data_IF_486059623096
#
_entry.id   IF_486059623096
#
_cell.length_a   1.000
_cell.length_b   1.000
_cell.length_c   1.000
_cell.angle_alpha   90.00
_cell.angle_beta   90.00
_cell.angle_gamma   90.00
#
_symmetry.space_group_name_H-M   'P 1'
#
loop_
_entity.id
_entity.type
_entity.pdbx_description
1 polymer ?
#
# COMPACT_ATOMS: atom_id res chain seq x y z
N UNK A 1 3.25 -5.06 10.17
CA UNK A 1 2.62 -4.01 8.96
C UNK A 1 1.94 -3.05 9.87
N UNK A 2 2.04 -1.97 8.93
CA UNK A 2 1.25 -0.56 9.58
C UNK A 2 0.29 -0.04 8.42
N UNK A 3 -1.06 -0.08 8.77
CA UNK A 3 -1.58 1.05 8.23
C UNK A 3 -1.54 2.78 8.60
N UNK A 4 -1.15 3.03 7.27
CA UNK A 4 -1.15 4.86 7.56
C UNK A 4 -1.87 5.78 7.66
N UNK A 5 -2.59 5.21 6.25
CA UNK A 5 -3.69 6.20 5.86
C UNK A 5 -5.09 5.90 5.06
N UNK A 6 -5.85 5.97 4.52
CA UNK A 6 -6.51 5.62 3.77
C UNK A 6 -6.93 6.43 2.78
N UNK A 7 -7.59 5.91 0.95
CA UNK A 7 -8.07 6.57 0.28
C UNK A 7 -9.67 5.68 -0.18
N UNK A 8 -10.62 6.65 0.72
CA UNK A 8 -11.52 6.29 0.37
C UNK A 8 -12.00 6.76 -1.58
N UNK A 9 -12.87 5.74 -1.63
CA UNK A 9 -13.48 5.88 -3.48
C UNK A 9 -12.41 6.09 -4.67
N UNK A 10 -11.16 5.06 -4.45
CA UNK A 10 -9.97 5.14 -5.08
C UNK A 10 -9.99 4.57 -6.57
N UNK A 11 -9.35 5.35 -7.15
CA UNK A 11 -9.89 4.55 -8.55
C UNK A 11 -8.10 4.79 -9.57
N UNK A 12 -7.20 4.35 -8.76
CA UNK A 12 -6.27 4.34 -9.22
C UNK A 12 -5.65 3.21 -9.39
N UNK A 13 -6.07 1.83 -9.49
CA UNK A 13 -6.32 0.68 -9.85
C UNK A 13 -6.25 0.56 -11.22
N UNK A 14 -5.47 0.49 -12.26
CA UNK A 14 -5.56 0.85 -13.29
C UNK A 14 -6.50 -0.63 -14.30
N UNK A 15 -6.49 -1.56 -13.67
CA UNK A 15 -7.98 -2.85 -13.76
C UNK A 15 -8.74 -2.96 -13.25
N UNK A 16 -9.44 -1.56 -12.40
CA UNK A 16 -10.70 -1.51 -11.55
C UNK A 16 -11.63 -0.59 -12.38
N UNK A 17 -12.64 -0.73 -12.51
CA UNK A 17 -13.49 0.65 -13.15
C UNK A 17 -14.54 0.39 -12.29
N UNK A 18 -14.12 0.33 -10.77
CA UNK A 18 -15.31 0.98 -9.89
C UNK A 18 -14.00 1.49 -8.46
N UNK A 19 -15.33 2.42 -7.88
CA UNK A 19 -14.31 2.98 -6.87
C UNK A 19 -14.19 2.19 -5.70
N UNK A 20 -13.24 1.92 -4.85
CA UNK A 20 -12.81 1.00 -4.01
C UNK A 20 -11.83 1.41 -2.63
N UNK A 21 -12.66 1.64 -1.47
CA UNK A 21 -11.86 1.64 -0.67
C UNK A 21 -10.47 1.08 -0.21
N UNK A 22 -9.65 2.11 0.05
CA UNK A 22 -7.96 1.41 0.06
C UNK A 22 -7.14 2.05 0.84
N UNK A 23 -6.37 1.12 1.66
CA UNK A 23 -5.27 1.22 2.29
C UNK A 23 -4.23 1.71 2.26
N UNK A 24 -3.24 2.55 2.78
CA UNK A 24 -2.11 2.30 2.72
C UNK A 24 -1.51 1.37 3.56
N UNK A 25 -0.54 0.92 3.26
CA UNK A 25 0.06 0.03 3.91
C UNK A 25 1.57 0.15 4.11
N UNK A 26 2.31 0.20 5.31
CA UNK A 26 3.95 0.15 5.08
C UNK A 26 4.28 -0.81 6.05
N UNK A 27 5.25 -1.59 4.82
CA UNK A 27 6.25 -2.98 5.32
C UNK A 27 7.82 -2.86 4.98
N UNK A 28 7.53 -3.26 6.36
CA UNK A 28 9.72 -3.77 6.07
C UNK A 28 9.81 -5.01 4.83
N UNK A 29 10.90 -4.90 4.64
CA UNK A 29 11.36 -5.70 3.17
C UNK A 29 10.89 -7.41 3.92
N UNK A 30 11.24 -7.76 4.67
CA UNK A 30 10.87 -9.39 5.32
C UNK A 30 9.09 -8.95 5.01
N UNK A 31 8.10 -8.27 5.63
CA UNK A 31 6.72 -8.28 5.38
C UNK A 31 6.44 -8.47 4.37
N UNK A 32 7.45 -7.41 3.28
CA UNK A 32 6.82 -7.49 1.56
C UNK A 32 6.88 -8.57 1.18
N UNK A 33 8.37 -9.81 1.64
CA UNK A 33 8.07 -11.26 1.00
C UNK A 33 7.83 -12.30 1.66
N UNK A 34 7.39 -11.91 2.97
CA UNK A 34 6.39 -13.15 3.25
C UNK A 34 4.93 -12.57 3.56
N UNK A 35 4.45 -11.65 3.66
CA UNK A 35 3.37 -11.47 3.37
C UNK A 35 2.06 -10.39 1.77
N UNK A 36 3.01 -10.00 1.46
CA UNK A 36 2.59 -9.03 0.36
C UNK A 36 2.66 -9.73 -1.25
N UNK A 37 4.05 -10.57 -1.12
CA UNK A 37 4.75 -11.15 -2.24
C UNK A 37 3.45 -12.49 -2.67
N UNK A 38 3.02 -13.14 -1.61
CA UNK A 38 2.47 -14.69 -1.94
C UNK A 38 1.07 -13.93 -2.26
N UNK A 39 0.28 -12.65 -2.46
CA UNK A 39 -0.81 -12.48 -2.65
C UNK A 39 -0.68 -11.46 -3.96
N UNK A 40 0.65 -11.31 -4.76
CA UNK A 40 0.96 -10.66 -5.88
C UNK A 40 0.53 -11.91 -7.02
N UNK A 41 -0.02 -11.12 -8.16
CA UNK A 41 0.38 -11.88 -9.47
C UNK A 41 1.62 -11.81 -10.11
N UNK A 42 1.92 -12.57 -11.09
CA UNK A 42 3.56 -12.58 -11.43
C UNK A 42 3.59 -11.07 -12.23
N UNK A 43 2.62 -10.51 -12.94
CA UNK A 43 3.01 -9.21 -13.27
C UNK A 43 3.30 -8.61 -11.78
N UNK A 44 2.42 -7.75 -10.99
CA UNK A 44 2.68 -7.53 -9.56
C UNK A 44 3.94 -7.56 -9.28
N UNK A 45 4.14 -9.15 -9.21
CA UNK A 45 5.87 -9.83 -8.79
C UNK A 45 6.84 -8.92 -9.33
N UNK A 46 6.67 -8.61 -10.82
CA UNK A 46 7.73 -8.25 -11.70
C UNK A 46 7.98 -6.80 -11.35
N UNK A 47 7.15 -5.79 -11.15
CA UNK A 47 6.66 -5.01 -10.98
C UNK A 47 7.44 -4.89 -9.33
N UNK A 48 7.30 -5.02 -8.85
CA UNK A 48 7.74 -4.69 -7.10
C UNK A 48 9.31 -5.11 -7.63
N UNK A 49 9.88 -6.33 -8.45
CA UNK A 49 11.48 -6.68 -8.12
C UNK A 49 11.74 -5.83 -9.02
N UNK A 50 11.32 -4.80 -10.04
CA UNK A 50 11.84 -3.63 -10.90
C UNK A 50 11.79 -2.39 -9.76
N UNK A 51 10.87 -2.19 -8.74
CA UNK A 51 10.96 -1.05 -7.60
C UNK A 51 11.80 -1.40 -6.71
N UNK A 52 12.20 -2.36 -6.25
CA UNK A 52 13.52 -2.83 -5.37
C UNK A 52 14.53 -2.22 -6.01
N UNK A 53 14.90 -2.12 -7.28
CA UNK A 53 16.37 -2.15 -7.71
C UNK A 53 16.54 -0.75 -7.53
N UNK A 54 15.18 0.11 -7.60
CA UNK A 54 15.80 1.69 -7.80
C UNK A 54 15.77 2.05 -6.27
N UNK A 55 15.58 1.37 -5.59
CA UNK A 55 15.55 1.28 -3.89
C UNK A 55 16.75 2.31 -3.08
N UNK A 56 16.64 3.25 -2.34
CA UNK A 56 17.63 4.09 -1.55
C UNK A 56 17.51 3.46 -0.38
N UNK A 57 18.66 3.18 0.38
CA UNK A 57 19.09 3.13 1.71
C UNK A 57 18.70 3.99 2.49
N UNK A 58 17.73 5.25 2.30
CA UNK A 58 18.04 6.36 3.01
C UNK A 58 16.23 6.11 3.28
N UNK A 59 15.15 5.57 2.57
CA UNK A 59 13.88 4.63 3.14
C UNK A 59 13.96 3.63 3.27
N UNK A 60 13.97 2.32 4.26
CA UNK A 60 14.54 1.40 4.22
C UNK A 60 12.51 0.45 3.64
N UNK A 61 11.41 1.38 4.27
CA UNK A 61 10.27 0.75 3.88
C UNK A 61 9.19 0.50 2.46
N UNK A 62 8.83 -0.01 2.40
CA UNK A 62 7.80 -0.11 1.57
C UNK A 62 6.53 0.01 1.62
N UNK A 63 5.79 0.74 0.67
CA UNK A 63 4.45 1.40 0.76
C UNK A 63 3.62 0.53 -0.30
N UNK A 64 2.10 0.48 -0.09
CA UNK A 64 2.11 -0.10 -0.67
C UNK A 64 0.13 0.31 -0.64
N UNK A 65 -0.72 0.61 -1.96
CA UNK A 65 -1.72 0.58 -1.48
C UNK A 65 -2.81 -0.68 -2.27
N UNK A 66 -3.59 -1.20 -1.48
CA UNK A 66 -4.23 -2.26 -0.63
C UNK A 66 -5.75 -2.05 -1.17
N UNK A 67 -6.55 -2.72 -1.70
CA UNK A 67 -8.50 -2.78 -2.05
C UNK A 67 -8.65 -3.23 -0.34
N UNK A 68 -9.93 -2.60 -0.06
CA UNK A 68 -10.70 -3.09 1.39
C UNK A 68 -10.91 -4.91 1.50
N UNK A 69 -10.90 -5.09 -0.47
CA UNK A 69 -10.94 -6.98 -0.64
C UNK A 69 -9.95 -7.13 -0.74
N UNK A 70 -9.40 -6.87 -0.36
CA UNK A 70 -7.17 -7.27 -0.89
C UNK A 70 -7.44 -7.95 -2.40
N UNK A 71 -8.09 -8.15 -2.76
CA UNK A 71 -8.20 -8.25 -4.75
C UNK A 71 -6.84 -7.39 -5.39
N UNK A 72 -6.34 -6.28 -4.72
CA UNK A 72 -6.27 -5.22 -5.53
C UNK A 72 -4.91 -4.90 -4.64
N UNK A 73 -3.59 -4.82 -4.91
CA UNK A 73 -2.38 -4.58 -4.58
C UNK A 73 -1.76 -3.90 -5.36
N UNK A 74 -0.77 -2.60 -5.49
CA UNK A 74 -0.29 -1.51 -6.06
C UNK A 74 1.22 -1.28 -4.95
N UNK A 75 2.36 -1.39 -5.85
CA UNK A 75 3.32 -0.61 -5.24
C UNK A 75 3.10 0.79 -5.11
N UNK A 76 3.58 1.84 -4.09
CA UNK A 76 3.60 2.77 -4.36
C UNK A 76 5.16 3.41 -4.72
N UNK A 77 5.11 3.42 -5.97
CA UNK A 77 6.76 4.26 -6.38
C UNK A 77 7.22 5.31 -5.28
N UNK A 78 8.67 4.65 -4.90
CA UNK A 78 9.33 5.13 -4.34
C UNK A 78 9.69 7.02 -4.38
N UNK A 79 9.09 7.74 -4.04
CA UNK A 79 9.44 9.15 -3.83
C UNK A 79 8.63 9.99 -2.38
N UNK A 80 7.54 9.67 -2.73
CA UNK A 80 6.87 10.23 -1.65
C UNK A 80 6.82 9.64 -0.15
N UNK A 81 7.52 10.31 0.78
CA UNK A 81 7.23 10.42 2.21
C UNK A 81 5.91 10.39 2.26
N UNK A 82 4.85 9.59 2.74
CA UNK A 82 3.64 9.34 2.50
C UNK A 82 3.29 10.82 3.51
N UNK A 83 3.97 11.79 4.02
CA UNK A 83 3.46 13.33 4.02
C UNK A 83 3.66 14.08 3.18
N UNK A 84 4.19 13.53 1.97
CA UNK A 84 4.43 14.46 0.97
C UNK A 84 3.08 13.98 -0.05
N UNK A 85 2.58 12.77 -0.02
CA UNK A 85 1.62 12.58 -0.77
C UNK A 85 0.41 12.47 0.39
N UNK A 86 0.19 12.75 1.34
CA UNK A 86 -0.38 13.61 2.02
C UNK A 86 -0.77 14.73 2.68
N UNK A 87 -0.01 15.65 1.94
CA UNK A 87 -0.08 16.88 1.59
C UNK A 87 -1.73 17.27 1.45
N UNK A 88 -1.97 18.70 1.51
CA UNK A 88 -3.26 19.69 1.57
C UNK A 88 -4.06 19.03 0.92
N UNK A 89 -3.58 18.96 -0.21
CA UNK A 89 -4.38 18.40 -2.05
C UNK A 89 -4.63 16.49 -2.43
N UNK A 90 -3.90 15.58 -0.99
CA UNK A 90 -3.90 14.24 -0.64
C UNK A 90 -5.24 13.44 -0.96
N UNK A 91 -5.22 12.68 -1.70
CA UNK A 91 -6.63 11.91 -1.75
C UNK A 91 -6.70 11.12 -0.49
N UNK A 92 -5.78 10.12 0.22
CA UNK A 92 -5.59 9.60 1.36
C UNK A 92 -5.42 10.77 2.48
N UNK A 93 -6.73 10.45 3.40
CA UNK A 93 -7.06 10.71 4.75
C UNK A 93 -5.78 10.06 6.00
N UNK A 94 -5.29 10.37 6.21
CA UNK A 94 -4.31 10.24 7.67
C UNK A 94 -5.36 9.72 8.88
N UNK A 95 -4.77 8.47 8.82
CA UNK A 95 -5.17 7.82 10.09
C UNK A 95 -4.10 7.73 11.45
N UNK A 96 -4.80 6.89 12.55
CA UNK A 96 -4.00 6.59 13.58
C UNK A 96 -3.26 5.63 12.75
N UNK A 97 -1.72 5.56 12.88
CA UNK A 97 -1.41 4.11 12.88
C UNK A 97 -1.57 2.48 13.05
N UNK A 98 -2.50 1.74 12.86
CA UNK A 98 -2.79 0.73 13.04
C UNK A 98 -1.52 -0.19 12.74
N UNK A 99 -1.02 -0.74 13.48
CA UNK A 99 -0.49 -2.22 13.35
C UNK A 99 -1.35 -3.46 12.88
N UNK A 100 -1.42 -4.17 11.74
CA UNK A 100 -1.83 -5.16 11.21
C UNK A 100 -0.99 -6.64 11.44
N UNK A 101 -1.53 -7.34 11.48
CA UNK A 101 -0.18 -8.38 11.66
C UNK A 101 -0.50 -9.17 10.22
N UNK A 102 -1.51 -9.12 9.65
CA UNK A 102 -1.99 -9.67 8.05
C UNK A 102 -2.75 -8.79 7.54
N UNK A 103 -3.07 -8.97 5.98
CA UNK A 103 -3.71 -7.89 5.48
C UNK A 103 -5.50 -7.90 5.62
N UNK A 104 -5.65 -9.36 5.86
CA UNK A 104 -7.01 -9.20 6.47
C UNK A 104 -7.39 -8.35 7.76
N UNK A 105 -6.94 -8.27 8.25
CA UNK A 105 -6.40 -7.25 9.54
C UNK A 105 -7.65 -6.05 8.99
N UNK A 106 -7.22 -5.93 7.55
CA UNK A 106 -7.63 -3.95 7.57
C UNK A 106 -9.33 -4.32 7.24
N UNK A 107 -10.26 -5.33 7.18
CA UNK A 107 -11.54 -5.40 6.89
C UNK A 107 -12.12 -4.80 8.41
N UNK A 108 -11.08 -4.81 9.43
CA UNK A 108 -11.66 -4.72 11.06
C UNK A 108 -11.34 -3.37 11.19
N UNK A 109 -10.93 -2.14 10.36
CA UNK A 109 -10.70 -1.03 10.38
C UNK A 109 -11.77 -0.06 10.32
N UNK A 110 -12.44 0.34 10.99
CA UNK A 110 -13.66 1.94 11.31
C UNK A 110 -12.87 3.05 10.47
N UNK A 111 -13.19 3.69 9.64
CA UNK A 111 -12.02 4.87 9.09
C UNK A 111 -13.60 6.34 8.12
#
# INVERSE_FOLDING_TARGET
MEVVAVWKGCQYFKNCNKKIDTFVIKCTLYETKCKIEPLLTGIQKHDLFMSNKTRSSAHPDFYFLVSDDIKYIEPLEWFCDVFSLLGQNSPYKKIKNFKIENLEDIKDINY
#
